data_IF_422019061102
#
_entry.id   IF_422019061102
#
_cell.length_a   1.000
_cell.length_b   1.000
_cell.length_c   1.000
_cell.angle_alpha   90.00
_cell.angle_beta   90.00
_cell.angle_gamma   90.00
#
_symmetry.space_group_name_H-M   'P 1'
#
loop_
_entity.id
_entity.type
_entity.pdbx_description
1 polymer ?
#
# COMPACT_ATOMS: atom_id res chain seq x y z
N UNK A 1 -54.90 -9.29 13.80
CA UNK A 1 -53.32 -8.53 12.72
C UNK A 1 -52.49 -7.24 13.37
N UNK A 2 -51.52 -7.07 13.15
CA UNK A 2 -50.74 -6.07 13.20
C UNK A 2 -50.08 -5.69 11.88
N UNK A 3 -50.05 -4.28 11.54
CA UNK A 3 -49.85 -4.30 10.04
C UNK A 3 -48.48 -3.49 10.48
N UNK A 4 -47.36 -4.24 9.40
CA UNK A 4 -46.36 -3.80 9.32
C UNK A 4 -46.09 -2.93 8.79
N UNK A 5 -45.46 -1.54 9.38
CA UNK A 5 -45.18 -0.45 8.96
C UNK A 5 -43.34 -0.61 8.24
N UNK A 6 -43.86 -0.19 6.74
CA UNK A 6 -42.45 -0.34 5.81
C UNK A 6 -41.86 1.07 5.85
N UNK A 7 -40.95 0.48 7.24
CA UNK A 7 -39.60 1.94 6.56
C UNK A 7 -39.36 2.07 5.23
N UNK A 8 -38.96 3.58 4.80
CA UNK A 8 -38.12 3.39 3.58
C UNK A 8 -37.28 3.75 3.80
N UNK A 9 -36.13 2.37 3.41
CA UNK A 9 -34.95 2.69 3.51
C UNK A 9 -34.85 3.64 2.34
N UNK A 10 -34.79 4.82 1.79
CA UNK A 10 -34.10 5.61 1.00
C UNK A 10 -32.20 6.00 0.91
N UNK A 11 -31.87 4.66 0.46
CA UNK A 11 -30.30 4.88 0.26
C UNK A 11 -30.14 6.27 -0.35
N UNK A 12 -29.68 7.08 0.29
CA UNK A 12 -29.54 8.17 -0.28
C UNK A 12 -27.80 7.65 -1.34
N UNK A 13 -27.87 7.50 -2.50
CA UNK A 13 -26.81 7.63 -3.01
C UNK A 13 -26.40 8.44 -3.94
N UNK A 14 -25.39 9.27 -2.63
CA UNK A 14 -24.66 10.75 -3.17
C UNK A 14 -24.75 10.50 -4.73
N UNK A 15 -24.74 11.08 -5.54
CA UNK A 15 -24.35 11.73 -6.86
C UNK A 15 -22.93 11.45 -6.74
N UNK A 16 -22.05 10.74 -7.67
CA UNK A 16 -20.84 10.41 -7.42
C UNK A 16 -20.38 11.51 -8.12
N UNK A 17 -19.61 12.83 -7.59
CA UNK A 17 -19.02 13.47 -8.32
C UNK A 17 -18.04 13.31 -8.29
N UNK A 18 -16.73 13.16 -9.72
CA UNK A 18 -16.13 11.87 -9.71
C UNK A 18 -15.02 12.93 -9.29
N UNK A 19 -15.04 14.37 -9.14
CA UNK A 19 -14.01 15.04 -8.85
C UNK A 19 -13.99 15.64 -7.06
N UNK A 20 -14.46 14.69 -6.61
CA UNK A 20 -14.63 14.94 -5.01
C UNK A 20 -14.45 13.01 -4.63
N UNK A 21 -13.69 12.50 -3.30
CA UNK A 21 -13.20 11.48 -3.12
C UNK A 21 -13.37 11.77 -1.61
N UNK A 22 -14.26 10.07 -1.03
CA UNK A 22 -14.77 9.81 -0.07
C UNK A 22 -13.43 8.52 0.71
N UNK A 23 -12.82 8.66 2.13
CA UNK A 23 -12.28 7.64 2.63
C UNK A 23 -12.08 6.56 1.91
N UNK A 24 -13.61 5.98 1.68
CA UNK A 24 -13.82 4.67 1.50
C UNK A 24 -13.30 4.34 0.41
N UNK A 25 -13.72 5.17 -0.78
CA UNK A 25 -13.13 5.42 -2.45
C UNK A 25 -11.88 5.56 -2.48
N UNK A 26 -11.04 6.29 -1.41
CA UNK A 26 -9.46 6.23 -1.52
C UNK A 26 -8.91 4.70 -0.83
N UNK A 27 -9.82 4.06 -0.03
CA UNK A 27 -9.22 2.76 0.59
C UNK A 27 -8.95 2.25 -0.66
N UNK A 28 -10.66 1.95 -0.96
CA UNK A 28 -10.77 0.78 -2.18
C UNK A 28 -9.86 1.18 -3.42
N UNK A 29 -9.67 2.39 -3.61
CA UNK A 29 -8.70 2.05 -4.54
C UNK A 29 -7.59 1.80 -4.42
N UNK A 30 -7.11 2.29 -3.10
CA UNK A 30 -5.26 1.87 -2.76
C UNK A 30 -5.47 0.42 -3.25
N UNK A 31 -6.75 -0.34 -2.04
CA UNK A 31 -6.71 -2.15 -1.85
C UNK A 31 -6.56 -2.80 -3.30
N UNK A 32 -7.37 -2.12 -4.26
CA UNK A 32 -7.57 -2.53 -5.90
C UNK A 32 -5.88 -2.24 -7.09
N UNK A 33 -5.61 -0.82 -6.84
CA UNK A 33 -4.59 -0.56 -7.74
C UNK A 33 -3.23 -0.68 -7.23
N UNK A 34 -3.27 -0.46 -5.87
CA UNK A 34 -1.36 -0.19 -5.07
C UNK A 34 -0.35 -1.84 -6.12
N UNK A 35 0.53 -1.14 -5.90
CA UNK A 35 1.46 -1.73 -7.43
C UNK A 35 2.20 -2.74 -6.22
N UNK A 36 2.70 -1.95 -4.99
CA UNK A 36 3.30 -2.65 -4.15
C UNK A 36 2.28 -4.31 -3.61
N UNK A 37 0.86 -3.85 -3.33
CA UNK A 37 -0.01 -5.05 -3.33
C UNK A 37 -0.35 -6.33 -4.05
N UNK A 38 -0.25 -5.49 -5.10
CA UNK A 38 -0.20 -6.50 -6.40
C UNK A 38 0.85 -7.52 -6.46
N UNK A 39 2.14 -6.78 -6.19
CA UNK A 39 3.35 -7.52 -6.55
C UNK A 39 3.19 -8.36 -5.33
N UNK A 40 3.21 -8.06 -4.09
CA UNK A 40 2.81 -9.44 -2.77
C UNK A 40 1.75 -10.27 -2.71
N UNK A 41 0.87 -10.08 -3.53
CA UNK A 41 -0.11 -11.16 -3.83
C UNK A 41 0.24 -11.59 -4.60
N UNK A 42 1.22 -11.78 -6.07
CA UNK A 42 1.80 -12.42 -6.74
C UNK A 42 2.98 -13.16 -6.23
N UNK A 43 3.53 -12.80 -5.45
CA UNK A 43 4.63 -13.51 -4.35
C UNK A 43 3.89 -14.39 -3.65
N UNK A 44 2.71 -14.52 -3.28
CA UNK A 44 1.89 -15.63 -1.94
C UNK A 44 1.33 -16.64 -3.33
N UNK A 45 1.44 -16.49 -4.27
CA UNK A 45 1.10 -17.77 -5.96
C UNK A 45 2.26 -17.54 -6.42
N UNK A 46 3.46 -17.72 -6.14
CA UNK A 46 4.85 -17.88 -6.31
C UNK A 46 4.46 -18.77 -5.07
N UNK A 47 4.77 -18.50 -3.88
CA UNK A 47 5.39 -19.38 -3.06
C UNK A 47 3.97 -21.03 -2.55
N UNK A 48 2.33 -21.15 -3.12
CA UNK A 48 1.90 -21.67 -3.39
C UNK A 48 2.17 -22.64 -4.54
N UNK A 49 2.31 -22.32 -5.70
CA UNK A 49 2.84 -23.18 -6.66
C UNK A 49 4.65 -23.82 -6.25
N UNK A 50 5.07 -23.30 -5.38
CA UNK A 50 6.67 -23.80 -4.56
C UNK A 50 6.45 -25.16 -3.77
N UNK A 51 5.39 -24.63 -3.19
CA UNK A 51 4.43 -25.88 -2.38
C UNK A 51 4.22 -27.00 -3.13
N UNK A 52 3.32 -26.62 -4.30
CA UNK A 52 2.95 -27.94 -5.11
C UNK A 52 4.24 -28.88 -5.59
N UNK A 53 4.76 -27.81 -6.01
CA UNK A 53 6.26 -28.21 -6.92
C UNK A 53 6.97 -29.37 -5.81
N UNK A 54 7.12 -29.10 -4.65
CA UNK A 54 7.87 -29.20 -4.04
C UNK A 54 7.72 -30.97 -3.48
N UNK A 55 6.34 -31.06 -3.19
CA UNK A 55 5.42 -32.36 -3.02
C UNK A 55 5.82 -33.47 -4.25
N UNK A 56 5.47 -32.56 -5.11
CA UNK A 56 6.09 -33.71 -6.26
C UNK A 56 7.40 -34.73 -6.65
N UNK A 57 7.42 -35.87 -7.20
CA UNK A 57 8.41 -36.82 -7.20
C UNK A 57 9.25 -35.98 -8.19
N UNK A 58 10.33 -36.54 -8.07
CA UNK A 58 11.46 -36.12 -9.18
C UNK A 58 11.21 -36.56 -10.81
N UNK A 59 11.60 -35.95 -11.75
CA UNK A 59 10.98 -36.41 -13.30
C UNK A 59 11.65 -37.45 -13.44
N UNK A 60 11.15 -38.71 -13.96
CA UNK A 60 12.16 -39.69 -14.81
C UNK A 60 13.22 -39.25 -15.58
N UNK A 61 14.48 -39.77 -15.40
CA UNK A 61 15.27 -39.49 -16.69
C UNK A 61 15.67 -40.27 -17.33
N UNK A 62 15.65 -40.03 -18.77
CA UNK A 62 15.98 -40.60 -20.03
C UNK A 62 17.37 -40.11 -20.00
N UNK A 63 18.44 -41.34 -20.64
CA UNK A 63 19.82 -40.79 -21.03
C UNK A 63 20.10 -42.02 -21.87
N UNK A 64 20.57 -41.13 -23.11
CA UNK A 64 21.05 -41.98 -24.34
C UNK A 64 22.79 -41.49 -24.58
N UNK A 65 23.42 -42.53 -23.97
CA UNK A 65 25.02 -42.46 -24.80
C UNK A 65 25.63 -43.13 -26.02
N UNK A 66 26.03 -42.28 -26.62
CA UNK A 66 26.80 -43.21 -27.97
C UNK A 66 28.29 -43.05 -27.58
N UNK A 67 28.90 -44.24 -27.48
CA UNK A 67 30.12 -44.75 -27.02
C UNK A 67 31.20 -45.03 -28.70
N UNK A 68 31.70 -44.76 -28.68
CA UNK A 68 33.18 -45.48 -30.07
C UNK A 68 32.38 -45.05 -31.34
N UNK A 69 31.52 -44.06 -31.29
CA UNK A 69 31.43 -43.57 -32.57
C UNK A 69 31.90 -42.21 -33.09
N UNK A 70 32.03 -42.61 -34.66
CA UNK A 70 32.77 -41.82 -35.44
C UNK A 70 34.16 -41.05 -35.50
N UNK A 71 35.09 -42.24 -34.54
CA UNK A 71 36.04 -42.49 -34.36
C UNK A 71 37.44 -42.83 -35.36
N UNK A 72 38.50 -43.57 -35.18
CA UNK A 72 39.49 -43.32 -36.40
C UNK A 72 40.02 -44.96 -36.08
N UNK A 73 40.84 -45.42 -37.46
CA UNK A 73 41.01 -46.72 -37.28
C UNK A 73 40.33 -48.19 -37.17
N UNK A 74 40.57 -48.69 -35.66
CA UNK A 74 39.28 -49.70 -35.53
C UNK A 74 37.98 -49.47 -35.22
N UNK A 75 37.66 -48.07 -34.99
CA UNK A 75 36.54 -47.14 -34.43
C UNK A 75 35.75 -46.61 -35.43
N UNK A 76 36.08 -46.47 -36.93
CA UNK A 76 35.92 -45.87 -37.98
C UNK A 76 34.20 -46.02 -38.23
N UNK A 77 33.49 -44.94 -38.25
CA UNK A 77 32.24 -44.78 -38.32
C UNK A 77 31.34 -45.30 -36.90
N UNK A 78 30.27 -46.59 -37.34
CA UNK A 78 29.69 -46.65 -36.58
C UNK A 78 30.12 -47.93 -36.14
N UNK A 79 30.86 -48.94 -36.55
CA UNK A 79 30.58 -50.50 -36.60
C UNK A 79 31.09 -50.97 -35.22
N UNK A 80 31.84 -50.32 -34.54
CA UNK A 80 31.58 -50.67 -33.44
C UNK A 80 30.99 -49.95 -32.02
N UNK A 81 30.18 -49.03 -32.66
CA UNK A 81 29.60 -48.10 -31.64
C UNK A 81 28.80 -48.89 -30.99
N UNK A 82 28.62 -48.45 -29.72
CA UNK A 82 27.76 -48.75 -28.25
C UNK A 82 26.67 -47.43 -28.34
N UNK A 83 25.66 -48.26 -28.05
CA UNK A 83 24.24 -47.35 -27.59
C UNK A 83 23.68 -48.20 -26.20
N UNK A 84 23.76 -47.31 -25.42
CA UNK A 84 23.24 -47.70 -23.80
C UNK A 84 21.94 -46.08 -24.19
N UNK A 85 21.10 -46.98 -23.75
CA UNK A 85 20.05 -46.02 -23.46
C UNK A 85 19.22 -46.50 -21.62
N UNK A 86 19.17 -45.83 -20.77
CA UNK A 86 19.09 -46.19 -19.58
C UNK A 86 18.20 -45.02 -18.88
N UNK A 87 17.18 -45.59 -18.25
CA UNK A 87 15.96 -44.80 -17.48
C UNK A 87 16.42 -44.85 -16.24
N UNK A 88 16.35 -43.43 -15.52
CA UNK A 88 16.84 -43.69 -14.20
C UNK A 88 15.90 -42.47 -13.91
N UNK A 89 15.25 -43.38 -11.82
CA UNK A 89 13.96 -42.44 -11.24
C UNK A 89 14.75 -42.04 -10.46
N UNK A 90 14.90 -41.11 -9.61
CA UNK A 90 15.26 -40.60 -7.97
C UNK A 90 14.22 -40.87 -7.19
N UNK A 91 14.20 -42.12 -5.93
CA UNK A 91 12.93 -42.34 -5.01
C UNK A 91 14.13 -41.69 -4.13
N UNK A 92 13.07 -40.54 -3.34
CA UNK A 92 13.67 -39.99 -2.09
C UNK A 92 13.32 -41.09 -0.87
N UNK A 93 14.19 -41.47 -0.11
CA UNK A 93 13.73 -41.83 1.29
C UNK A 93 13.61 -40.98 2.96
N UNK A 94 13.60 -41.89 3.04
CA UNK A 94 13.45 -41.01 5.14
C UNK A 94 12.72 -39.59 4.87
N UNK A 95 11.64 -39.59 3.78
CA UNK A 95 10.37 -38.34 4.81
C UNK A 95 11.14 -37.44 4.07
N UNK A 96 12.00 -37.14 3.62
CA UNK A 96 12.31 -35.82 2.68
C UNK A 96 11.79 -35.05 1.49
N UNK A 97 11.33 -35.61 0.74
CA UNK A 97 9.87 -34.67 0.33
C UNK A 97 8.72 -34.35 1.19
N UNK A 98 8.48 -34.80 2.35
CA UNK A 98 7.52 -34.62 3.42
C UNK A 98 7.99 -33.37 4.16
N UNK A 99 9.05 -33.47 4.56
CA UNK A 99 10.13 -32.52 4.89
C UNK A 99 10.14 -31.12 4.67
N UNK A 100 10.68 -31.02 2.63
CA UNK A 100 10.86 -30.11 2.04
C UNK A 100 9.17 -29.76 1.68
N UNK A 101 8.48 -30.09 1.55
CA UNK A 101 6.71 -29.24 1.33
C UNK A 101 6.35 -28.85 2.52
N UNK A 102 6.85 -29.12 3.78
CA UNK A 102 6.63 -28.83 4.62
C UNK A 102 7.07 -27.30 5.42
N UNK A 103 8.60 -27.38 4.72
CA UNK A 103 9.11 -26.05 5.21
C UNK A 103 8.70 -24.86 3.82
N UNK A 104 8.02 -25.20 2.81
CA UNK A 104 8.04 -25.34 1.69
C UNK A 104 6.42 -23.87 2.27
N UNK A 105 5.12 -25.29 2.79
CA UNK A 105 3.98 -24.29 3.22
C UNK A 105 4.26 -23.47 4.25
N UNK A 106 5.01 -24.14 5.44
CA UNK A 106 5.34 -22.03 6.18
C UNK A 106 5.99 -21.39 5.29
N UNK A 107 6.65 -21.25 4.08
CA UNK A 107 7.33 -20.02 3.40
C UNK A 107 5.96 -19.76 2.81
N UNK A 108 4.69 -20.61 2.69
CA UNK A 108 3.42 -19.83 1.90
C UNK A 108 2.71 -18.92 2.99
N UNK A 109 3.23 -19.83 4.43
CA UNK A 109 2.36 -18.82 5.48
C UNK A 109 2.90 -17.33 5.60
N UNK A 110 4.02 -17.60 5.57
CA UNK A 110 5.24 -16.30 5.83
C UNK A 110 4.69 -15.04 4.92
N UNK A 111 4.50 -15.64 3.24
CA UNK A 111 4.21 -15.22 2.32
C UNK A 111 2.74 -14.21 2.68
N UNK A 112 1.44 -14.71 3.36
CA UNK A 112 0.33 -14.51 3.29
C UNK A 112 0.68 -13.44 5.11
N UNK A 113 0.70 -14.00 5.46
CA UNK A 113 1.23 -12.60 6.40
C UNK A 113 2.02 -10.86 6.13
N UNK A 114 2.95 -11.56 5.07
CA UNK A 114 3.85 -10.22 4.77
C UNK A 114 2.88 -9.79 4.12
N UNK A 115 1.91 -10.24 2.94
CA UNK A 115 0.78 -9.73 2.40
C UNK A 115 -0.13 -8.84 2.95
N UNK A 116 -0.82 -9.65 4.25
CA UNK A 116 -1.48 -8.78 5.50
C UNK A 116 -0.87 -7.60 5.89
N UNK A 117 0.49 -7.45 6.59
CA UNK A 117 1.12 -6.31 7.23
C UNK A 117 1.31 -5.26 6.09
N UNK A 118 1.32 -5.70 4.74
CA UNK A 118 1.58 -4.91 3.43
C UNK A 118 0.47 -3.89 3.78
N UNK A 119 -0.73 -5.30 3.36
CA UNK A 119 -2.41 -4.42 3.38
C UNK A 119 -2.49 -3.35 4.44
N UNK A 120 -2.00 -3.61 5.71
CA UNK A 120 -2.31 -2.72 6.69
C UNK A 120 -1.19 -1.68 6.91
N UNK A 121 -0.51 -1.62 5.81
CA UNK A 121 0.69 -0.64 6.22
C UNK A 121 0.22 0.72 4.99
N UNK A 122 -0.39 0.09 3.77
CA UNK A 122 -0.91 0.67 2.91
C UNK A 122 -2.68 1.40 3.45
N UNK A 123 -2.76 0.49 4.07
CA UNK A 123 -4.27 1.35 4.46
C UNK A 123 -4.12 2.46 5.73
N UNK A 124 -2.62 2.75 6.60
CA UNK A 124 -2.46 3.26 7.11
C UNK A 124 -1.72 4.63 6.49
N UNK A 125 -1.13 4.33 5.46
CA UNK A 125 -0.68 4.93 4.19
C UNK A 125 -1.50 6.11 3.77
N UNK A 126 -2.69 5.63 3.12
CA UNK A 126 -4.04 6.13 2.68
C UNK A 126 -4.76 6.94 3.77
N UNK A 127 -4.62 6.38 4.80
CA UNK A 127 -5.72 7.57 6.01
C UNK A 127 -4.73 8.77 6.30
N UNK A 128 -3.20 8.42 6.67
CA UNK A 128 -2.54 9.71 6.77
C UNK A 128 -2.64 10.71 5.41
N UNK A 129 -2.43 10.19 4.37
CA UNK A 129 -2.63 10.89 3.17
C UNK A 129 -3.84 12.02 2.91
N UNK A 130 -4.95 11.23 3.06
CA UNK A 130 -6.40 11.34 3.11
C UNK A 130 -6.59 12.39 4.13
N UNK A 131 -6.31 12.05 5.30
CA UNK A 131 -5.96 13.41 6.65
C UNK A 131 -5.12 14.53 6.67
N UNK A 132 -4.30 14.52 5.43
CA UNK A 132 -3.20 15.79 5.11
C UNK A 132 -3.55 16.29 3.75
N UNK A 133 -4.20 15.93 3.06
CA UNK A 133 -5.46 16.81 1.78
C UNK A 133 -6.33 17.47 2.74
N UNK A 134 -7.09 16.93 3.72
CA UNK A 134 -8.08 17.92 4.46
C UNK A 134 -7.81 18.36 4.90
N UNK A 135 -6.56 18.70 5.64
CA UNK A 135 -6.02 19.28 7.37
C UNK A 135 -4.98 20.57 5.70
N UNK A 136 -4.97 20.19 4.35
CA UNK A 136 -4.10 20.92 3.55
C UNK A 136 -5.37 22.07 3.32
N UNK A 137 -6.70 21.27 2.25
CA UNK A 137 -7.80 21.77 2.12
C UNK A 137 -8.48 22.77 3.45
N UNK A 138 -8.09 22.85 4.56
CA UNK A 138 -9.10 23.67 5.46
C UNK A 138 -7.77 24.74 5.64
N UNK A 139 -6.57 24.23 6.16
CA UNK A 139 -5.29 26.00 5.53
C UNK A 139 -5.62 26.89 4.82
N UNK A 140 -6.41 26.53 3.33
CA UNK A 140 -6.50 27.04 2.25
C UNK A 140 -7.57 28.09 2.62
N UNK A 141 -8.48 27.32 3.28
CA UNK A 141 -9.70 28.22 3.42
C UNK A 141 -9.22 29.41 4.81
N UNK A 142 -9.01 28.65 5.66
CA UNK A 142 -8.56 29.29 6.54
C UNK A 142 -7.50 30.75 6.07
N UNK A 143 -6.26 30.27 5.21
CA UNK A 143 -5.60 31.12 4.88
C UNK A 143 -6.33 32.58 3.68
N UNK A 144 -7.11 32.13 3.34
CA UNK A 144 -8.34 33.02 2.50
C UNK A 144 -9.15 33.97 2.92
N UNK A 145 -10.18 33.14 3.94
CA UNK A 145 -10.17 34.28 5.17
C UNK A 145 -9.68 35.34 6.02
N UNK A 146 -8.23 35.08 6.04
CA UNK A 146 -7.49 35.83 7.02
C UNK A 146 -6.98 37.09 5.64
N UNK A 147 -6.73 36.78 4.58
CA UNK A 147 -6.78 37.50 3.33
C UNK A 147 -7.87 38.60 3.24
N UNK A 148 -8.85 38.40 4.00
CA UNK A 148 -10.30 38.98 3.08
C UNK A 148 -9.98 39.95 4.68
N UNK A 149 -9.90 39.29 5.63
CA UNK A 149 -10.00 40.32 7.32
C UNK A 149 -8.93 40.90 7.08
N UNK A 150 -7.63 41.25 6.76
CA UNK A 150 -6.28 41.24 6.05
C UNK A 150 -6.37 42.49 5.14
N UNK A 151 -7.17 42.50 4.22
CA UNK A 151 -7.80 43.34 3.39
C UNK A 151 -8.92 44.35 4.15
N UNK A 152 -9.86 44.20 4.72
CA UNK A 152 -10.33 45.00 5.26
C UNK A 152 -9.71 45.95 6.52
N UNK A 153 -9.14 45.24 7.45
CA UNK A 153 -7.79 45.80 7.93
C UNK A 153 -6.98 46.84 7.61
N UNK A 154 -6.50 46.60 6.34
CA UNK A 154 -5.62 47.91 5.86
C UNK A 154 -6.17 48.53 5.29
N UNK A 155 -7.68 48.81 4.70
CA UNK A 155 -8.06 49.80 4.47
C UNK A 155 -8.88 50.29 5.56
N UNK A 156 -9.48 49.97 6.50
CA UNK A 156 -9.75 50.57 7.50
C UNK A 156 -8.36 51.76 8.17
N UNK A 157 -7.37 51.26 8.36
CA UNK A 157 -6.07 51.59 8.97
C UNK A 157 -5.78 52.95 7.63
N UNK A 158 -6.21 52.80 6.44
CA UNK A 158 -5.81 53.81 5.30
C UNK A 158 -7.00 55.07 5.57
N UNK A 159 -8.22 54.82 5.76
CA UNK A 159 -9.56 55.96 5.98
C UNK A 159 -8.82 56.59 7.41
N UNK A 160 -7.91 55.95 8.10
CA UNK A 160 -8.16 56.75 9.82
C UNK A 160 -6.47 57.65 9.27
N UNK A 161 -5.56 56.91 8.65
CA UNK A 161 -4.31 57.73 7.99
C UNK A 161 -4.54 58.88 7.58
N UNK A 162 -6.12 58.84 6.51
CA UNK A 162 -6.17 59.74 5.21
C UNK A 162 -6.75 60.72 6.53
N UNK A 163 -7.54 60.18 7.40
CA UNK A 163 -8.36 61.33 8.56
C UNK A 163 -7.65 62.00 9.68
N UNK A 164 -6.16 61.77 9.54
CA UNK A 164 -5.30 62.19 10.45
C UNK A 164 -5.08 61.72 11.78
N UNK A 165 -5.69 60.75 11.85
CA UNK A 165 -5.90 60.08 13.39
C UNK A 165 -4.86 58.96 13.80
N UNK A 166 -4.44 58.52 12.58
CA UNK A 166 -3.00 57.33 13.15
C UNK A 166 -1.47 57.96 12.02
N UNK A 167 -1.02 57.45 12.46
CA UNK A 167 0.63 57.70 11.51
C UNK A 167 0.33 56.91 10.20
N UNK A 168 1.05 57.54 9.48
CA UNK A 168 1.20 56.44 7.64
C UNK A 168 1.52 55.39 8.10
N UNK A 169 3.32 55.29 8.76
CA UNK A 169 3.66 54.10 9.18
C UNK A 169 3.01 52.63 9.38
N UNK A 170 1.50 52.91 10.04
CA UNK A 170 0.65 51.97 10.53
C UNK A 170 -0.24 51.41 9.43
N UNK A 171 -0.52 52.09 8.33
CA UNK A 171 -0.72 51.24 7.30
C UNK A 171 0.27 50.91 6.11
N UNK A 172 1.49 51.16 6.31
CA UNK A 172 2.95 50.48 5.86
C UNK A 172 2.30 48.77 6.68
N UNK A 173 2.47 49.34 8.11
CA UNK A 173 2.34 47.42 8.85
C UNK A 173 1.46 46.68 8.52
N UNK A 174 0.28 47.81 8.46
CA UNK A 174 -0.61 46.41 7.98
C UNK A 174 -0.88 46.07 6.57
N UNK A 175 -0.29 46.63 5.43
CA UNK A 175 0.39 46.10 4.27
C UNK A 175 1.06 45.45 4.48
N UNK A 176 2.21 44.74 4.99
CA UNK A 176 3.01 44.18 5.12
C UNK A 176 2.77 43.24 5.77
N UNK A 177 1.58 43.04 7.11
CA UNK A 177 0.62 42.02 7.33
C UNK A 177 -0.04 41.08 6.51
N UNK A 178 -1.09 41.75 5.53
CA UNK A 178 -1.55 41.44 4.64
C UNK A 178 -0.47 40.56 3.32
N UNK A 179 0.71 41.56 3.13
CA UNK A 179 1.06 40.49 1.71
C UNK A 179 2.13 39.15 2.34
N UNK A 180 1.50 39.48 3.71
CA UNK A 180 2.62 37.80 4.56
C UNK A 180 1.39 36.69 3.98
N UNK A 181 -0.06 37.16 4.65
CA UNK A 181 -0.71 36.39 4.55
C UNK A 181 -1.21 35.63 2.94
N UNK A 182 -0.97 36.35 1.65
CA UNK A 182 -0.69 36.31 0.33
C UNK A 182 0.09 35.33 0.35
N UNK A 183 1.43 35.11 0.50
CA UNK A 183 2.69 34.45 0.52
C UNK A 183 2.02 32.97 1.34
N UNK A 184 1.56 33.42 2.39
CA UNK A 184 1.22 32.23 3.62
C UNK A 184 -0.25 31.50 2.01
N UNK A 185 -0.91 31.86 1.77
CA UNK A 185 -1.92 31.71 1.00
C UNK A 185 -1.10 30.44 -0.44
N UNK A 186 -0.09 30.98 -1.43
CA UNK A 186 0.60 30.57 -2.01
C UNK A 186 1.32 29.35 -2.07
N UNK A 187 1.79 28.87 -0.60
CA UNK A 187 2.16 28.15 0.48
C UNK A 187 1.05 26.75 0.67
N UNK A 188 0.20 27.61 1.15
CA UNK A 188 -1.09 26.65 1.62
C UNK A 188 -1.24 25.89 0.12
N UNK A 189 -1.77 26.45 -1.15
CA UNK A 189 -2.00 25.76 -2.42
C UNK A 189 -1.26 24.95 -3.06
N UNK A 190 0.48 25.32 -2.56
CA UNK A 190 1.17 24.36 -2.75
C UNK A 190 1.08 23.19 -2.37
N UNK A 191 1.14 23.39 -0.92
CA UNK A 191 1.24 22.17 0.11
C UNK A 191 -0.11 21.14 -0.11
N UNK A 192 -1.22 21.93 -0.58
CA UNK A 192 -2.27 21.17 -0.85
C UNK A 192 -2.43 19.99 -2.32
N UNK A 193 -1.55 20.85 -3.03
CA UNK A 193 -1.22 20.48 -4.79
C UNK A 193 -0.52 18.87 -4.38
N UNK A 194 0.51 18.97 -3.48
CA UNK A 194 1.56 17.90 -2.91
C UNK A 194 1.04 16.99 -1.90
N UNK A 195 -0.22 17.47 -1.16
CA UNK A 195 -0.94 16.39 -0.49
C UNK A 195 -1.69 15.75 -1.38
N UNK A 196 -2.43 16.35 -2.51
CA UNK A 196 -3.41 15.58 -3.78
C UNK A 196 -2.58 14.51 -4.44
N UNK A 197 -0.92 14.66 -5.01
CA UNK A 197 -0.25 13.82 -5.60
C UNK A 197 0.34 12.85 -4.80
N UNK A 198 0.52 13.14 -2.96
CA UNK A 198 0.60 11.78 -2.30
C UNK A 198 -0.67 11.24 -2.12
N UNK A 199 -1.80 11.20 -1.78
CA UNK A 199 -2.55 10.53 -1.48
C UNK A 199 -3.20 9.92 -3.03
N UNK A 200 -2.69 10.14 -4.38
CA UNK A 200 -2.67 9.45 -5.52
C UNK A 200 -1.60 8.28 -5.97
N UNK A 201 -0.50 8.94 -5.09
CA UNK A 201 0.69 8.17 -5.64
C UNK A 201 0.26 6.60 -4.62
N UNK A 202 -0.58 6.52 -3.91
CA UNK A 202 -1.15 5.20 -2.73
C UNK A 202 -1.63 4.29 -3.50
N UNK A 203 -2.23 4.72 -4.88
CA UNK A 203 -2.74 4.02 -5.91
C UNK A 203 -2.10 3.69 -7.04
N UNK A 204 -1.00 3.98 -7.46
CA UNK A 204 -0.08 4.34 -8.55
C UNK A 204 -0.24 5.34 -9.18
N UNK A 205 -1.35 6.77 -9.10
CA UNK A 205 -1.46 7.41 -9.83
C UNK A 205 -0.42 8.70 -9.60
N UNK A 206 0.21 9.39 -10.99
CA UNK A 206 1.42 10.21 -10.45
C UNK A 206 0.35 11.57 -10.30
N UNK A 207 -0.60 11.64 -11.46
CA UNK A 207 -1.18 12.63 -10.78
C UNK A 207 -2.78 12.38 -10.47
N UNK A 208 -3.38 13.11 -9.76
CA UNK A 208 -4.56 13.12 -8.97
C UNK A 208 -6.10 13.69 -9.72
N UNK A 209 -6.62 12.94 -10.10
CA UNK A 209 -8.02 12.61 -10.88
C UNK A 209 -9.13 13.23 -10.27
N UNK A 210 -8.96 14.30 -8.76
CA UNK A 210 -9.82 14.50 -7.87
C UNK A 210 -9.33 15.81 -7.28
N UNK A 211 -10.26 17.00 -6.89
CA UNK A 211 -10.25 17.69 -6.77
C UNK A 211 -10.11 18.35 -5.29
N UNK A 212 -10.83 17.16 -4.81
CA UNK A 212 -11.23 17.70 -3.43
C UNK A 212 -11.29 16.12 -2.52
N UNK A 213 -11.27 16.08 -1.24
CA UNK A 213 -11.59 15.08 -0.57
C UNK A 213 -13.04 15.94 0.66
N UNK A 214 -13.67 14.90 1.06
CA UNK A 214 -14.63 14.97 1.98
C UNK A 214 -14.78 14.49 3.19
N UNK A 215 -14.41 15.47 4.24
CA UNK A 215 -14.77 14.40 5.42
C UNK A 215 -14.43 15.24 6.65
N UNK A 216 -14.68 15.27 7.91
CA UNK A 216 -15.17 15.81 8.88
C UNK A 216 -13.26 15.93 9.54
N UNK A 217 -12.85 17.10 9.80
CA UNK A 217 -11.36 17.22 10.24
C UNK A 217 -11.52 17.33 11.77
N UNK A 218 -12.36 17.83 12.29
CA UNK A 218 -12.50 18.31 13.36
C UNK A 218 -12.93 17.26 14.52
N UNK A 219 -13.45 16.03 13.78
CA UNK A 219 -14.11 15.04 14.59
C UNK A 219 -12.76 13.64 15.24
N UNK A 220 -12.68 14.13 16.13
CA UNK A 220 -11.75 13.80 17.24
C UNK A 220 -12.69 12.04 18.01
N UNK A 221 -11.49 10.96 17.78
CA UNK A 221 -12.60 9.79 18.62
C UNK A 221 -11.43 9.57 19.80
N UNK A 222 -12.00 9.21 20.79
CA UNK A 222 -11.39 8.70 21.79
C UNK A 222 -10.49 7.88 21.39
N UNK A 223 -9.03 7.76 22.24
CA UNK A 223 -8.31 7.02 22.38
C UNK A 223 -8.53 5.91 23.19
N UNK A 224 -8.31 4.57 22.27
CA UNK A 224 -8.87 3.13 23.17
C UNK A 224 -7.35 3.38 24.64
N UNK A 225 -8.08 2.29 25.48
CA UNK A 225 -7.68 2.49 26.64
C UNK A 225 -6.43 1.67 26.32
N UNK A 226 -5.44 1.21 27.02
CA UNK A 226 -4.01 1.12 26.68
C UNK A 226 -3.92 -1.04 26.88
N UNK A 227 -4.97 -1.26 27.50
CA UNK A 227 -4.91 -2.71 27.73
C UNK A 227 -5.72 -3.30 26.51
N UNK A 228 -7.31 -2.65 26.09
CA UNK A 228 -7.30 -2.88 24.96
C UNK A 228 -6.25 -3.09 23.68
N UNK A 229 -5.56 -2.14 23.90
CA UNK A 229 -4.45 -2.23 22.43
C UNK A 229 -3.29 -3.14 22.93
N UNK A 230 -2.83 -3.50 23.93
CA UNK A 230 -2.00 -4.53 24.36
C UNK A 230 -2.72 -6.09 23.95
N UNK A 231 -3.64 -6.33 23.94
CA UNK A 231 -4.64 -7.54 23.60
C UNK A 231 -4.53 -7.57 22.18
N UNK A 232 -4.57 -6.62 21.40
CA UNK A 232 -4.74 -6.46 20.21
C UNK A 232 -3.29 -6.64 19.26
N UNK A 233 -2.55 -5.62 20.11
CA UNK A 233 -0.55 -5.86 19.75
C UNK A 233 -0.07 -7.10 19.42
N UNK A 234 -0.42 -8.29 20.32
CA UNK A 234 -0.05 -9.40 20.38
C UNK A 234 -0.36 -10.39 19.05
N UNK A 235 -1.64 -9.83 18.47
CA UNK A 235 -2.59 -10.75 16.93
C UNK A 235 -1.94 -9.78 16.09
N UNK A 236 -0.90 -9.28 15.68
CA UNK A 236 -0.94 -8.30 14.96
C UNK A 236 -0.07 -8.68 13.47
N UNK A 237 -0.73 -9.11 12.35
CA UNK A 237 -0.14 -9.95 11.45
C UNK A 237 1.37 -9.54 10.71
N UNK A 238 2.02 -8.18 11.50
CA UNK A 238 3.15 -8.48 11.80
C UNK A 238 4.02 -9.20 12.41
N UNK A 239 3.90 -9.81 14.15
CA UNK A 239 4.06 -10.29 14.83
C UNK A 239 4.29 -12.11 14.11
N UNK A 240 2.69 -12.49 13.48
CA UNK A 240 2.44 -13.55 13.29
C UNK A 240 3.05 -13.89 12.03
N UNK A 241 3.70 -13.19 11.33
CA UNK A 241 4.82 -13.25 10.46
C UNK A 241 6.33 -13.37 10.94
N UNK A 242 6.78 -12.83 11.92
CA UNK A 242 8.07 -13.21 12.66
C UNK A 242 7.62 -14.54 13.16
N UNK A 243 6.82 -15.11 14.09
CA UNK A 243 6.32 -16.63 14.65
C UNK A 243 6.68 -17.44 13.50
N UNK A 244 5.86 -17.08 12.11
CA UNK A 244 5.90 -18.25 11.53
C UNK A 244 7.13 -18.26 10.68
N UNK A 245 8.42 -17.25 10.15
CA UNK A 245 9.57 -16.98 9.92
C UNK A 245 10.33 -17.58 10.71
N UNK A 246 10.30 -17.89 12.24
CA UNK A 246 11.11 -18.54 12.88
C UNK A 246 10.41 -20.34 12.80
N UNK A 247 9.38 -20.47 12.71
CA UNK A 247 9.02 -22.23 12.19
C UNK A 247 9.55 -22.41 10.49
N UNK A 248 9.34 -21.55 10.06
CA UNK A 248 9.95 -22.08 8.56
C UNK A 248 11.72 -22.16 9.04
N UNK A 249 12.27 -21.22 9.47
CA UNK A 249 13.70 -21.94 9.69
C UNK A 249 13.84 -22.82 10.75
N UNK A 250 13.29 -23.24 11.30
CA UNK A 250 13.21 -25.09 12.04
C UNK A 250 13.04 -25.72 11.13
N UNK A 251 11.83 -25.66 10.46
CA UNK A 251 11.85 -26.80 9.29
C UNK A 251 12.79 -26.94 8.42
N UNK A 252 13.34 -25.40 8.28
CA UNK A 252 14.76 -25.82 7.55
C UNK A 252 15.80 -26.70 7.92
N UNK A 253 15.88 -26.61 8.97
CA UNK A 253 16.96 -27.61 9.80
C UNK A 253 16.30 -28.82 9.66
N UNK A 254 15.60 -29.12 10.07
CA UNK A 254 14.48 -30.62 9.79
C UNK A 254 14.75 -31.20 8.33
N UNK A 255 15.07 -30.54 7.27
CA UNK A 255 15.15 -30.60 6.30
C UNK A 255 16.18 -31.30 5.78
N UNK A 256 17.37 -30.61 6.77
CA UNK A 256 19.23 -31.10 6.31
C UNK A 256 19.32 -32.07 6.83
#
# INVERSE_FOLDING_TARGET
SPAFAKQDGTLHIEKDNPKIITLEKAVANALLKNPTLSAHSLEKRVREARTLQSGLLPNPRLEVNVDDALGSGPFNGFDRSETTVQVGQLIELGGKRGARENANRIAERVADKTYESKRLDILTDVNKAFVEVLSSQNKVKLTEELIELGDKFFNAVGERVKAGKVAPIEQTKAGVTLSTFKIEMAHAKLELKQARRKLSSTWGNAEPQFVSVTGNFFKIYPVPLLESLQNKGVETPYLERWKSEQERRQAMVDLE
#
